data_IF_954945262645
#
_entry.id   IF_954945262645
#
_cell.length_a   1.000
_cell.length_b   1.000
_cell.length_c   1.000
_cell.angle_alpha   90.00
_cell.angle_beta   90.00
_cell.angle_gamma   90.00
#
_symmetry.space_group_name_H-M   'P 1'
#
loop_
_entity.id
_entity.type
_entity.pdbx_description
1 polymer ?
#
# COMPACT_ATOMS: atom_id res chain seq x y z
N UNK A 1 -17.15 -17.55 53.80
CA UNK A 1 -16.49 -18.85 52.50
C UNK A 1 -16.53 -18.31 51.08
N UNK A 2 -16.13 -18.24 50.26
CA UNK A 2 -15.83 -17.66 48.71
C UNK A 2 -15.50 -16.31 48.45
N UNK A 3 -14.68 -16.01 48.85
CA UNK A 3 -14.06 -14.89 47.94
C UNK A 3 -13.42 -15.14 46.18
N UNK A 4 -13.18 -13.68 45.43
CA UNK A 4 -12.34 -13.70 44.20
C UNK A 4 -13.41 -13.67 43.16
N UNK A 5 -13.93 -12.96 42.67
CA UNK A 5 -13.72 -12.33 41.31
C UNK A 5 -12.19 -11.97 40.62
N UNK A 6 -12.08 -12.87 40.19
CA UNK A 6 -10.48 -12.54 39.55
C UNK A 6 -10.79 -12.40 38.52
N UNK A 7 -10.56 -10.83 37.86
CA UNK A 7 -10.42 -10.68 36.81
C UNK A 7 -9.66 -10.76 36.21
N UNK A 8 -9.25 -11.69 34.98
CA UNK A 8 -8.33 -12.14 34.22
C UNK A 8 -8.20 -11.65 32.52
N UNK A 9 -7.14 -10.33 33.00
CA UNK A 9 -6.73 -9.81 31.54
C UNK A 9 -7.68 -10.28 30.25
N UNK A 10 -7.95 -9.60 29.17
CA UNK A 10 -8.14 -10.03 28.37
C UNK A 10 -7.05 -9.95 27.26
N UNK A 11 -6.82 -11.60 27.45
CA UNK A 11 -5.42 -11.66 26.14
C UNK A 11 -6.14 -11.68 25.00
N UNK A 12 -5.53 -10.28 24.40
CA UNK A 12 -6.22 -9.77 22.79
C UNK A 12 -5.53 -10.80 22.11
N UNK A 13 -6.87 -11.71 21.55
CA UNK A 13 -6.70 -12.56 20.80
C UNK A 13 -5.71 -12.35 19.31
N UNK A 14 -4.89 -13.21 19.08
CA UNK A 14 -3.92 -12.67 17.43
C UNK A 14 -4.85 -12.90 16.34
N UNK A 15 -5.65 -13.13 16.56
CA UNK A 15 -6.76 -12.43 15.53
C UNK A 15 -7.45 -11.31 15.04
N UNK A 16 -7.26 -10.18 16.13
CA UNK A 16 -7.53 -9.19 16.01
C UNK A 16 -6.62 -8.25 15.14
N UNK A 17 -5.54 -8.56 15.30
CA UNK A 17 -4.09 -7.73 14.71
C UNK A 17 -3.96 -8.63 13.35
N UNK A 18 -4.42 -9.75 13.22
CA UNK A 18 -4.38 -10.20 11.74
C UNK A 18 -5.55 -9.38 10.86
N UNK A 19 -6.93 -9.16 11.61
CA UNK A 19 -8.09 -8.35 10.69
C UNK A 19 -7.31 -7.07 10.27
N UNK A 20 -7.04 -6.06 11.32
CA UNK A 20 -6.27 -4.88 11.31
C UNK A 20 -5.35 -4.44 10.09
N UNK A 21 -4.05 -6.00 10.11
CA UNK A 21 -2.90 -5.71 9.25
C UNK A 21 -3.97 -6.47 8.21
N UNK A 22 -4.39 -7.13 7.93
CA UNK A 22 -4.75 -7.35 6.31
C UNK A 22 -5.72 -6.36 5.56
N UNK A 23 -6.98 -5.40 6.67
CA UNK A 23 -7.38 -4.66 6.34
C UNK A 23 -6.23 -3.13 6.26
N UNK A 24 -5.08 -3.13 6.77
CA UNK A 24 -4.19 -1.93 6.05
C UNK A 24 -3.42 -2.19 4.64
N UNK A 25 -3.51 -3.78 4.93
CA UNK A 25 -2.53 -4.33 3.42
C UNK A 25 -3.08 -3.77 2.33
N UNK A 26 -4.77 -3.90 2.47
CA UNK A 26 -5.93 -3.87 1.52
C UNK A 26 -5.82 -2.70 0.99
N UNK A 27 -5.79 -1.57 2.38
CA UNK A 27 -5.68 0.07 1.77
C UNK A 27 -4.70 0.38 1.21
N UNK A 28 -3.59 0.37 1.61
CA UNK A 28 -2.34 0.09 1.03
C UNK A 28 -1.87 -0.11 -0.27
N UNK A 29 -2.92 -1.82 -1.00
CA UNK A 29 -2.72 -1.99 -2.25
C UNK A 29 -3.66 -0.69 -2.96
N UNK A 30 -4.72 -0.52 -2.71
CA UNK A 30 -5.55 0.59 -3.33
C UNK A 30 -4.60 2.23 -3.50
N UNK A 31 -3.95 2.18 -2.74
CA UNK A 31 -3.31 3.31 -2.75
C UNK A 31 -2.23 3.31 -3.55
N UNK A 32 -1.53 2.21 -3.75
CA UNK A 32 -0.53 1.93 -4.76
C UNK A 32 -1.26 2.05 -6.28
N UNK A 33 -2.16 1.37 -6.26
CA UNK A 33 -3.20 1.17 -7.29
C UNK A 33 -3.12 2.52 -8.05
N UNK A 34 -3.61 3.30 -7.29
CA UNK A 34 -4.31 5.29 -7.64
C UNK A 34 -2.49 5.48 -8.25
N UNK A 35 -1.45 5.35 -7.53
CA UNK A 35 -0.24 5.46 -7.98
C UNK A 35 0.56 5.38 -9.26
N UNK A 36 0.39 3.70 -9.16
CA UNK A 36 0.54 3.17 -10.69
C UNK A 36 -0.24 3.65 -12.06
N UNK A 37 -1.77 3.80 -11.83
CA UNK A 37 -2.34 4.57 -13.19
C UNK A 37 -2.05 5.67 -13.12
N UNK A 38 -1.56 6.89 -12.50
CA UNK A 38 -1.02 7.62 -12.59
C UNK A 38 0.28 8.01 -13.11
N UNK A 39 1.28 7.38 -12.85
CA UNK A 39 2.13 6.89 -13.41
C UNK A 39 1.96 6.02 -15.04
N UNK A 40 1.62 5.53 -14.74
CA UNK A 40 1.11 5.24 -16.68
C UNK A 40 0.47 6.13 -17.19
N UNK A 41 -0.28 7.57 -16.80
CA UNK A 41 -0.85 8.39 -17.69
C UNK A 41 -0.02 9.43 -17.63
N UNK A 42 1.36 9.48 -16.83
CA UNK A 42 2.50 10.39 -17.27
C UNK A 42 3.25 10.09 -18.20
N UNK A 43 4.09 8.05 -17.87
CA UNK A 43 4.19 7.85 -19.28
C UNK A 43 4.23 7.92 -20.61
N UNK A 44 2.58 8.51 -20.98
CA UNK A 44 1.77 9.15 -21.85
C UNK A 44 2.02 10.41 -22.47
N UNK A 45 2.49 11.23 -21.37
CA UNK A 45 2.95 12.43 -21.87
C UNK A 45 4.75 12.80 -21.82
N UNK A 46 5.42 12.08 -20.90
CA UNK A 46 6.54 12.05 -21.44
C UNK A 46 7.26 11.36 -22.43
N UNK A 47 7.77 12.70 -23.22
CA UNK A 47 8.67 12.19 -24.72
C UNK A 47 9.39 11.23 -24.23
N UNK A 48 9.34 10.31 -25.04
CA UNK A 48 10.13 9.02 -24.77
C UNK A 48 10.78 8.26 -26.66
N UNK A 49 12.04 8.25 -26.24
CA UNK A 49 12.48 7.76 -27.65
C UNK A 49 12.42 6.84 -27.90
N UNK A 50 11.42 5.73 -27.41
CA UNK A 50 11.17 4.38 -27.58
C UNK A 50 10.15 4.57 -27.33
N UNK A 51 8.31 4.34 -27.68
CA UNK A 51 7.45 4.03 -27.29
C UNK A 51 7.05 2.42 -27.20
N UNK A 52 8.25 1.70 -27.71
CA UNK A 52 7.76 0.25 -27.37
C UNK A 52 8.31 -0.36 -25.99
N UNK A 53 9.11 0.19 -25.36
CA UNK A 53 10.04 0.27 -23.77
C UNK A 53 8.83 0.57 -22.38
N UNK A 54 8.88 0.26 -21.88
CA UNK A 54 7.69 0.75 -20.64
C UNK A 54 9.09 1.38 -19.89
N UNK A 55 9.38 2.62 -19.77
CA UNK A 55 10.03 3.44 -18.95
C UNK A 55 9.86 3.24 -17.21
N UNK A 56 10.82 2.69 -16.56
CA UNK A 56 11.11 2.48 -15.49
C UNK A 56 10.56 3.99 -14.55
N UNK A 57 10.10 3.64 -12.79
CA UNK A 57 9.56 4.80 -12.26
C UNK A 57 10.50 5.88 -11.89
N UNK A 58 11.65 5.19 -11.76
CA UNK A 58 12.70 6.58 -12.02
C UNK A 58 13.09 7.10 -13.30
N UNK A 59 13.16 6.52 -13.74
CA UNK A 59 13.28 7.09 -15.87
C UNK A 59 12.19 8.13 -15.95
N UNK A 60 10.87 7.78 -15.63
CA UNK A 60 9.92 8.10 -16.03
C UNK A 60 9.34 9.60 -15.27
N UNK A 61 10.20 9.53 -13.67
CA UNK A 61 10.23 10.78 -13.06
C UNK A 61 11.35 11.84 -13.68
N UNK A 62 12.26 11.27 -13.95
CA UNK A 62 13.44 12.19 -14.58
C UNK A 62 13.44 13.05 -15.85
N UNK A 63 12.45 12.21 -16.98
CA UNK A 63 11.93 12.59 -18.05
C UNK A 63 11.00 13.70 -18.32
N UNK A 64 10.47 13.53 -16.80
CA UNK A 64 9.56 14.76 -16.74
C UNK A 64 9.88 15.92 -15.96
N UNK A 65 10.40 15.54 -15.34
CA UNK A 65 11.54 17.15 -14.79
C UNK A 65 12.37 18.16 -15.88
N UNK A 66 13.55 17.07 -16.29
CA UNK A 66 14.12 17.41 -17.20
C UNK A 66 13.21 18.18 -18.84
#
# INVERSE_FOLDING_TARGET
>A
TSSSTFGFGDKRTPLRHNGQRRAANKRERRRMKIINRAFQNLRKHVPCESYEKKLSKVDTLKSAID
#
